data_IF_644779414876
#
_entry.id   IF_644779414876
#
_cell.length_a   1.000
_cell.length_b   1.000
_cell.length_c   1.000
_cell.angle_alpha   90.00
_cell.angle_beta   90.00
_cell.angle_gamma   90.00
#
_symmetry.space_group_name_H-M   'P 1'
#
loop_
_entity.id
_entity.type
_entity.pdbx_description
1 polymer ?
#
# COMPACT_ATOMS: atom_id res chain seq x y z
N UNK A 1 14.14 3.35 -14.40
CA UNK A 1 13.18 3.87 -13.99
C UNK A 1 12.02 4.07 -15.20
N UNK A 2 12.65 4.58 -16.21
CA UNK A 2 12.16 4.58 -17.41
C UNK A 2 10.92 3.52 -18.25
N UNK A 3 11.90 2.59 -18.55
CA UNK A 3 10.74 1.07 -18.66
C UNK A 3 10.06 0.82 -17.70
N UNK A 4 10.07 0.83 -16.39
CA UNK A 4 8.99 0.32 -15.50
C UNK A 4 8.03 1.60 -15.61
N UNK A 5 8.01 2.90 -15.89
CA UNK A 5 6.88 3.95 -16.22
C UNK A 5 6.62 4.15 -17.35
N UNK A 6 6.99 3.32 -18.61
CA UNK A 6 6.46 3.04 -19.52
C UNK A 6 5.45 2.18 -19.76
N UNK A 7 5.96 0.66 -18.88
CA UNK A 7 5.34 -0.52 -18.40
C UNK A 7 3.75 -0.19 -18.15
N UNK A 8 3.72 0.84 -16.84
CA UNK A 8 3.00 1.09 -16.02
C UNK A 8 2.01 2.56 -16.77
N UNK A 9 2.31 3.12 -17.43
CA UNK A 9 1.78 4.32 -18.14
C UNK A 9 1.88 4.09 -19.65
N UNK A 10 2.22 3.21 -20.17
CA UNK A 10 1.91 3.54 -21.73
C UNK A 10 2.66 4.11 -22.46
N UNK A 11 3.59 5.04 -21.94
CA UNK A 11 4.75 5.43 -22.72
C UNK A 11 5.71 6.24 -21.79
N UNK A 12 6.58 6.44 -22.52
CA UNK A 12 8.25 6.87 -22.37
C UNK A 12 7.92 8.07 -21.98
N UNK A 13 7.00 8.74 -22.14
CA UNK A 13 6.70 10.45 -22.24
C UNK A 13 6.62 10.41 -20.67
N UNK A 14 7.25 11.36 -19.67
CA UNK A 14 6.63 11.79 -18.49
C UNK A 14 5.52 12.27 -18.40
N UNK A 15 4.45 12.18 -16.92
CA UNK A 15 3.37 12.17 -16.94
C UNK A 15 3.12 13.84 -16.71
N UNK A 16 1.90 14.65 -16.94
CA UNK A 16 1.72 15.86 -16.81
C UNK A 16 1.97 15.94 -14.99
N UNK A 17 1.60 17.35 -14.71
CA UNK A 17 1.29 17.33 -13.45
C UNK A 17 -0.09 16.71 -13.18
N UNK A 18 -1.02 17.47 -14.00
CA UNK A 18 -2.49 16.97 -14.22
C UNK A 18 -2.68 15.52 -13.83
N UNK A 19 -1.86 14.42 -14.70
CA UNK A 19 -2.43 13.86 -14.69
C UNK A 19 -1.81 13.01 -13.04
N UNK A 20 -0.68 13.65 -12.72
CA UNK A 20 -0.16 12.80 -11.35
C UNK A 20 -0.67 13.43 -10.60
N UNK A 21 -1.76 14.32 -10.34
CA UNK A 21 -2.44 14.83 -9.59
C UNK A 21 -3.54 13.84 -8.96
N UNK A 22 -4.47 13.67 -10.86
CA UNK A 22 -5.29 12.95 -10.69
C UNK A 22 -4.84 11.04 -10.01
N UNK A 23 -4.05 10.98 -10.13
CA UNK A 23 -3.92 9.26 -10.02
C UNK A 23 -3.50 9.46 -8.43
N UNK A 24 -2.74 10.17 -8.27
CA UNK A 24 -2.63 10.21 -6.29
C UNK A 24 -3.67 10.21 -6.23
N UNK A 25 -5.30 11.11 -6.54
CA UNK A 25 -6.44 11.33 -6.16
C UNK A 25 -6.89 9.90 -5.73
N UNK A 26 -6.79 9.07 -7.04
CA UNK A 26 -7.46 7.98 -7.25
C UNK A 26 -6.95 7.25 -6.39
N UNK A 27 -5.74 7.01 -5.99
CA UNK A 27 -5.03 5.92 -5.31
C UNK A 27 -5.35 6.47 -3.80
N UNK A 28 -4.97 8.07 -3.37
CA UNK A 28 -6.32 7.84 -2.13
C UNK A 28 -7.46 7.80 -1.79
N UNK A 29 -8.46 7.25 -2.94
CA UNK A 29 -9.74 6.85 -2.64
C UNK A 29 -9.75 5.13 -2.40
N UNK A 30 -8.49 4.35 -3.53
CA UNK A 30 -8.19 3.29 -3.20
C UNK A 30 -8.06 2.80 -2.06
N UNK A 31 -7.11 3.43 -1.57
CA UNK A 31 -6.07 3.35 -0.22
C UNK A 31 -7.31 3.22 1.07
N UNK A 32 -8.44 4.77 1.23
CA UNK A 32 -9.37 4.39 1.90
C UNK A 32 -10.49 3.35 1.77
N UNK A 33 -10.96 2.86 0.61
CA UNK A 33 -11.45 2.00 0.17
C UNK A 33 -10.96 0.50 0.78
N UNK A 34 -9.34 0.20 0.28
CA UNK A 34 -8.56 -0.71 0.81
C UNK A 34 -8.93 -0.64 2.72
N UNK A 35 -8.94 0.14 3.23
CA UNK A 35 -8.74 0.50 4.84
C UNK A 35 -10.47 0.08 5.00
N UNK A 36 -11.29 0.73 4.62
CA UNK A 36 -12.56 0.30 4.94
C UNK A 36 -13.22 -1.21 4.84
N UNK A 37 -12.82 -1.71 4.04
CA UNK A 37 -13.39 -3.12 3.31
C UNK A 37 -13.52 -4.01 4.54
N UNK A 38 -14.73 -4.91 4.85
CA UNK A 38 -15.24 -5.77 5.47
C UNK A 38 -13.98 -6.82 5.34
N UNK A 39 -13.63 -7.62 6.60
CA UNK A 39 -12.91 -8.92 6.48
C UNK A 39 -13.71 -9.78 7.28
N UNK A 40 -15.20 -9.66 7.43
CA UNK A 40 -16.29 -10.07 7.63
C UNK A 40 -15.76 -12.02 6.93
N UNK A 41 -16.00 -13.00 7.21
CA UNK A 41 -15.91 -13.91 6.90
C UNK A 41 -14.92 -14.73 6.20
N UNK A 42 -13.73 -13.70 6.32
CA UNK A 42 -12.55 -14.55 6.02
C UNK A 42 -11.47 -14.71 7.13
N UNK A 43 -11.59 -16.59 6.55
CA UNK A 43 -10.98 -17.70 7.57
C UNK A 43 -9.96 -17.09 7.06
N UNK A 44 -8.85 -16.52 8.08
CA UNK A 44 -7.24 -16.51 8.57
C UNK A 44 -7.12 -17.51 8.91
N UNK A 45 -6.09 -18.67 8.66
CA UNK A 45 -5.77 -19.81 9.21
C UNK A 45 -3.84 -19.63 9.63
N UNK A 46 -3.73 -18.14 9.58
CA UNK A 46 -2.25 -17.40 10.09
C UNK A 46 -2.31 -16.42 9.72
N UNK A 47 -1.51 -15.05 10.95
CA UNK A 47 -1.29 -13.76 11.31
C UNK A 47 0.06 -13.38 11.11
N UNK A 48 0.24 -12.56 10.67
CA UNK A 48 1.71 -11.77 11.12
C UNK A 48 1.90 -10.44 11.05
N UNK A 49 2.54 -9.80 12.03
CA UNK A 49 2.62 -8.06 11.66
C UNK A 49 4.00 -7.90 12.10
N UNK A 50 4.65 -7.02 11.02
CA UNK A 50 5.61 -6.35 11.10
C UNK A 50 5.92 -5.39 10.73
N UNK A 51 6.85 -4.44 10.96
CA UNK A 51 7.13 -3.20 10.60
C UNK A 51 8.59 -3.05 9.59
N UNK A 52 7.69 -2.13 8.87
CA UNK A 52 8.60 -1.82 7.38
C UNK A 52 9.47 0.07 8.07
N UNK A 53 10.59 -0.01 8.23
CA UNK A 53 11.17 1.31 8.71
C UNK A 53 11.18 1.69 7.42
N UNK A 54 11.33 2.82 6.78
CA UNK A 54 10.54 4.21 5.87
C UNK A 54 12.08 5.08 6.10
N UNK A 55 12.96 5.58 5.20
CA UNK A 55 13.67 6.65 5.70
C UNK A 55 13.23 8.12 4.74
N UNK A 56 11.87 8.25 5.16
CA UNK A 56 10.92 8.92 5.09
C UNK A 56 11.28 10.48 5.89
N UNK A 57 12.12 11.87 5.19
CA UNK A 57 12.31 13.47 6.20
C UNK A 57 10.77 13.62 6.68
N UNK A 58 10.70 13.05 7.73
CA UNK A 58 9.22 13.96 8.30
C UNK A 58 9.75 14.37 9.52
N UNK A 59 8.90 15.45 10.30
CA UNK A 59 8.97 16.04 11.64
C UNK A 59 9.59 15.49 12.74
N UNK A 60 8.28 14.16 12.57
CA UNK A 60 8.62 13.14 13.55
C UNK A 60 9.87 12.14 13.19
N UNK A 61 10.80 11.59 14.05
CA UNK A 61 11.95 11.26 13.70
C UNK A 61 12.17 9.69 13.30
N UNK A 62 11.15 9.07 13.39
CA UNK A 62 10.90 7.68 13.28
C UNK A 62 9.71 7.10 12.34
N UNK A 63 9.37 7.10 11.42
CA UNK A 63 8.43 6.39 11.19
C UNK A 63 8.26 5.59 10.35
N UNK A 64 7.71 4.26 10.79
CA UNK A 64 7.34 2.82 10.48
C UNK A 64 5.81 2.56 9.98
N UNK A 65 5.98 1.84 8.91
CA UNK A 65 4.60 1.10 8.69
C UNK A 65 4.02 -0.30 9.19
N UNK A 66 3.79 -0.27 9.93
CA UNK A 66 2.83 -1.33 10.61
C UNK A 66 1.97 -2.43 9.26
N UNK A 67 2.72 -3.01 8.40
CA UNK A 67 1.87 -4.12 7.51
C UNK A 67 1.22 -5.62 8.38
N UNK A 68 0.20 -6.50 8.23
CA UNK A 68 -0.13 -7.18 8.61
C UNK A 68 -0.79 -8.05 7.24
N UNK A 69 -0.19 -9.22 7.03
CA UNK A 69 -0.42 -10.23 6.15
C UNK A 69 -1.38 -11.26 6.98
N UNK A 70 -2.21 -11.56 6.18
CA UNK A 70 -2.90 -13.23 6.65
C UNK A 70 -3.02 -14.12 5.54
N UNK A 71 -3.03 -15.09 6.02
CA UNK A 71 -2.87 -16.40 4.87
C UNK A 71 -4.35 -17.37 4.88
N UNK A 72 -5.02 -17.45 4.06
CA UNK A 72 -6.15 -18.56 3.70
C UNK A 72 -6.05 -20.06 4.20
N UNK A 73 -7.01 -20.63 4.29
CA UNK A 73 -7.27 -22.14 4.22
C UNK A 73 -6.48 -23.00 2.92
N UNK A 74 -6.51 -22.06 1.82
CA UNK A 74 -5.70 -22.40 0.99
C UNK A 74 -4.62 -21.97 0.31
N UNK A 75 -4.13 -21.49 1.46
CA UNK A 75 -2.80 -20.89 1.65
C UNK A 75 -2.65 -19.85 0.65
N UNK A 76 -3.55 -18.87 0.31
CA UNK A 76 -3.11 -17.22 -0.19
C UNK A 76 -2.92 -16.74 0.78
N UNK A 77 -2.26 -15.65 0.07
CA UNK A 77 -1.16 -14.41 0.96
C UNK A 77 -2.24 -13.16 1.03
N UNK A 78 -2.70 -12.48 1.36
CA UNK A 78 -3.07 -11.05 0.91
C UNK A 78 -2.66 -10.13 2.29
N UNK A 79 -2.04 -8.96 1.93
CA UNK A 79 -2.22 -7.56 2.66
C UNK A 79 -3.30 -7.66 3.21
N UNK A 80 -3.57 -7.69 4.58
CA UNK A 80 -4.71 -7.69 5.40
C UNK A 80 -4.87 -6.46 5.65
N UNK A 81 -3.28 -5.24 6.39
CA UNK A 81 -4.24 -4.52 6.72
C UNK A 81 -2.61 -3.45 6.65
N UNK A 82 -2.74 -2.17 6.62
CA UNK A 82 -1.63 -0.88 6.67
C UNK A 82 -1.69 0.03 7.45
N UNK A 83 -1.26 0.22 8.70
CA UNK A 83 -1.25 1.65 8.83
C UNK A 83 0.35 2.46 9.44
N UNK A 84 0.16 3.53 10.18
CA UNK A 84 1.44 4.05 10.49
C UNK A 84 1.86 3.42 11.61
N UNK A 85 2.72 3.43 11.74
CA UNK A 85 3.30 2.88 13.10
C UNK A 85 4.61 3.88 14.10
N UNK A 86 4.68 4.01 15.28
CA UNK A 86 5.26 4.60 15.67
C UNK A 86 6.38 3.84 16.36
N UNK A 87 7.59 3.91 17.22
CA UNK A 87 8.62 3.24 17.38
C UNK A 87 9.87 4.43 18.42
#
# INVERSE_FOLDING_TARGET
FVAALEQFCGSAAGLSAATITRLTRQWQDEARAFHDRSLAGVDYVYLWVDGIHLKVRLEADKVCLLVMIGVRADGSKELVALADGYR
#
